data_IF_535288600700
#
_entry.id   IF_535288600700
#
_cell.length_a   1.000
_cell.length_b   1.000
_cell.length_c   1.000
_cell.angle_alpha   90.00
_cell.angle_beta   90.00
_cell.angle_gamma   90.00
#
_symmetry.space_group_name_H-M   'P 1'
#
loop_
_entity.id
_entity.type
_entity.pdbx_description
1 polymer ?
2 non-polymer ?
3 water ?
#
# COMPACT_ATOMS: atom_id res chain seq x y z
N UNK A 1 4.65 -21.13 -12.72
CA UNK A 1 4.08 -20.92 -11.36
C UNK A 1 2.67 -20.32 -11.50
N UNK A 2 1.82 -20.55 -10.49
CA UNK A 2 0.44 -20.08 -10.41
C UNK A 2 0.17 -19.10 -9.27
N UNK A 3 -0.26 -17.90 -9.64
CA UNK A 3 -0.54 -16.85 -8.65
C UNK A 3 -1.98 -16.37 -8.82
N UNK A 4 -2.45 -15.63 -7.83
CA UNK A 4 -3.82 -15.19 -7.74
C UNK A 4 -3.96 -13.96 -6.80
N UNK A 5 -5.07 -13.28 -6.96
CA UNK A 5 -5.60 -12.34 -5.98
C UNK A 5 -6.97 -12.83 -5.53
N UNK A 6 -7.17 -12.98 -4.23
CA UNK A 6 -8.49 -13.34 -3.69
C UNK A 6 -9.18 -12.09 -3.07
N UNK A 7 -10.49 -12.05 -3.18
CA UNK A 7 -11.31 -10.90 -2.75
C UNK A 7 -12.76 -11.15 -3.13
N UNK A 8 -13.67 -10.32 -2.60
CA UNK A 8 -15.12 -10.38 -2.98
C UNK A 8 -15.71 -8.98 -2.83
N UNK A 9 -16.05 -8.32 -3.95
CA UNK A 9 -15.80 -8.72 -5.35
C UNK A 9 -14.30 -8.69 -5.75
N UNK A 10 -14.03 -9.07 -6.98
CA UNK A 10 -12.64 -9.19 -7.43
C UNK A 10 -12.40 -8.66 -8.87
N UNK A 11 -13.45 -8.50 -9.64
CA UNK A 11 -13.25 -8.21 -11.08
C UNK A 11 -12.65 -6.79 -11.35
N UNK A 12 -12.60 -5.92 -10.36
CA UNK A 12 -12.05 -4.56 -10.57
C UNK A 12 -10.54 -4.52 -10.29
N UNK A 13 -10.00 -5.61 -9.74
CA UNK A 13 -8.62 -5.66 -9.34
C UNK A 13 -7.77 -5.47 -10.57
N UNK A 14 -6.77 -4.60 -10.49
CA UNK A 14 -5.86 -4.36 -11.62
C UNK A 14 -4.59 -5.20 -11.44
N UNK A 15 -4.58 -5.99 -10.37
CA UNK A 15 -3.47 -6.90 -10.09
C UNK A 15 -3.19 -7.93 -11.18
N UNK A 16 -4.23 -8.62 -11.68
CA UNK A 16 -3.84 -9.53 -12.76
C UNK A 16 -3.22 -8.90 -14.02
N UNK A 17 -3.71 -7.72 -14.43
CA UNK A 17 -3.15 -7.00 -15.58
C UNK A 17 -1.69 -6.56 -15.36
N UNK A 18 -1.46 -5.98 -14.19
CA UNK A 18 -0.17 -5.47 -13.78
C UNK A 18 0.87 -6.61 -13.69
N UNK A 19 0.49 -7.69 -13.06
CA UNK A 19 1.37 -8.83 -12.90
C UNK A 19 1.66 -9.50 -14.21
N UNK A 20 0.68 -9.48 -15.12
CA UNK A 20 0.95 -10.01 -16.43
C UNK A 20 1.95 -9.19 -17.24
N UNK A 21 1.94 -7.86 -17.10
CA UNK A 21 2.97 -7.04 -17.77
C UNK A 21 4.38 -7.35 -17.25
N UNK A 22 4.46 -7.65 -15.95
CA UNK A 22 5.74 -8.04 -15.38
C UNK A 22 6.19 -9.41 -15.92
N UNK A 23 5.31 -10.39 -15.93
CA UNK A 23 5.63 -11.69 -16.57
C UNK A 23 6.12 -11.57 -18.01
N UNK A 24 5.48 -10.71 -18.80
CA UNK A 24 5.85 -10.50 -20.20
C UNK A 24 7.24 -9.91 -20.36
N UNK A 25 7.55 -8.88 -19.58
CA UNK A 25 8.86 -8.22 -19.62
C UNK A 25 10.00 -9.17 -19.22
N UNK A 26 9.73 -10.07 -18.28
CA UNK A 26 10.70 -11.03 -17.76
C UNK A 26 10.65 -12.43 -18.43
N UNK A 27 9.81 -12.60 -19.44
CA UNK A 27 9.55 -13.90 -20.11
C UNK A 27 9.28 -15.05 -19.19
N UNK A 28 8.44 -14.83 -18.20
CA UNK A 28 8.00 -15.87 -17.29
C UNK A 28 6.66 -16.41 -17.80
N UNK A 29 6.52 -17.73 -17.79
CA UNK A 29 5.29 -18.39 -18.24
C UNK A 29 4.51 -18.73 -16.96
N UNK A 30 3.89 -17.70 -16.37
CA UNK A 30 3.18 -17.86 -15.10
C UNK A 30 1.70 -17.49 -15.27
N UNK A 31 0.84 -17.88 -14.31
CA UNK A 31 -0.54 -17.30 -14.30
C UNK A 31 -0.68 -16.33 -13.13
N UNK A 32 -1.50 -15.28 -13.27
CA UNK A 32 -1.97 -14.53 -12.12
C UNK A 32 -3.46 -14.27 -12.38
N UNK A 33 -4.32 -14.83 -11.53
CA UNK A 33 -5.76 -14.83 -11.79
C UNK A 33 -6.52 -14.19 -10.67
N UNK A 34 -7.56 -13.45 -11.04
CA UNK A 34 -8.57 -13.02 -10.06
C UNK A 34 -9.44 -14.19 -9.62
N UNK A 35 -9.44 -14.47 -8.32
CA UNK A 35 -10.26 -15.54 -7.74
C UNK A 35 -11.36 -14.98 -6.81
N UNK A 36 -12.62 -15.11 -7.28
CA UNK A 36 -13.76 -14.67 -6.53
C UNK A 36 -14.02 -15.60 -5.35
N UNK A 37 -13.90 -15.06 -4.13
CA UNK A 37 -14.14 -15.88 -2.92
C UNK A 37 -15.17 -15.14 -2.01
N UNK A 38 -16.46 -15.50 -2.16
CA UNK A 38 -17.46 -15.02 -1.20
C UNK A 38 -17.14 -15.36 0.26
N UNK A 39 -17.49 -14.45 1.17
CA UNK A 39 -17.38 -14.73 2.62
C UNK A 39 -17.97 -16.10 3.04
N UNK A 40 -19.11 -16.44 2.44
CA UNK A 40 -19.77 -17.72 2.73
C UNK A 40 -19.03 -18.98 2.31
N UNK A 41 -18.03 -18.83 1.43
CA UNK A 41 -17.15 -19.93 0.99
C UNK A 41 -15.77 -19.87 1.66
N UNK A 42 -15.53 -18.81 2.45
CA UNK A 42 -14.18 -18.54 2.89
C UNK A 42 -13.63 -19.58 3.88
N UNK A 43 -14.51 -20.23 4.63
CA UNK A 43 -14.07 -21.35 5.47
C UNK A 43 -13.42 -22.46 4.65
N UNK A 44 -13.72 -22.54 3.34
CA UNK A 44 -13.06 -23.53 2.47
C UNK A 44 -11.83 -23.01 1.70
N UNK A 45 -11.28 -21.85 2.08
CA UNK A 45 -10.18 -21.25 1.35
C UNK A 45 -8.97 -22.20 1.06
N UNK A 46 -8.60 -23.02 2.00
CA UNK A 46 -7.45 -23.91 1.74
C UNK A 46 -7.64 -24.84 0.56
N UNK A 47 -8.83 -25.45 0.49
CA UNK A 47 -9.26 -26.30 -0.62
C UNK A 47 -9.32 -25.49 -1.91
N UNK A 48 -9.92 -24.30 -1.85
CA UNK A 48 -10.08 -23.42 -3.04
C UNK A 48 -8.74 -23.10 -3.72
N UNK A 49 -7.73 -22.72 -2.93
CA UNK A 49 -6.37 -22.44 -3.42
C UNK A 49 -5.59 -23.73 -3.77
N UNK A 50 -5.61 -24.71 -2.88
CA UNK A 50 -4.78 -25.94 -3.04
C UNK A 50 -5.13 -26.75 -4.28
N UNK A 51 -6.44 -26.79 -4.55
CA UNK A 51 -6.99 -27.46 -5.72
C UNK A 51 -6.46 -26.87 -7.00
N UNK A 52 -6.21 -25.56 -7.00
CA UNK A 52 -5.62 -24.99 -8.18
C UNK A 52 -4.14 -24.92 -8.23
N UNK A 53 -3.42 -25.52 -7.30
CA UNK A 53 -1.95 -25.55 -7.27
C UNK A 53 -1.33 -24.14 -7.33
N UNK A 54 -1.91 -23.26 -6.53
CA UNK A 54 -1.45 -21.88 -6.46
C UNK A 54 -0.24 -21.83 -5.52
N UNK A 55 0.81 -21.19 -6.00
CA UNK A 55 2.07 -20.96 -5.27
C UNK A 55 2.13 -19.70 -4.42
N UNK A 56 1.19 -18.78 -4.61
CA UNK A 56 1.22 -17.51 -3.89
C UNK A 56 0.04 -16.69 -4.32
N UNK A 57 -0.48 -15.83 -3.43
CA UNK A 57 -1.62 -15.01 -3.79
C UNK A 57 -1.66 -13.70 -2.96
N UNK A 58 -2.08 -12.65 -3.63
CA UNK A 58 -2.51 -11.42 -2.92
C UNK A 58 -3.93 -11.50 -2.36
N UNK A 59 -4.20 -10.67 -1.36
CA UNK A 59 -5.47 -10.72 -0.58
C UNK A 59 -5.96 -9.29 -0.55
N UNK A 60 -7.19 -9.08 -1.02
CA UNK A 60 -7.82 -7.74 -0.95
C UNK A 60 -9.17 -7.84 -0.21
N UNK A 61 -10.05 -6.86 -0.39
CA UNK A 61 -11.29 -6.74 0.39
C UNK A 61 -12.24 -7.91 0.07
N UNK A 62 -12.90 -8.48 1.09
CA UNK A 62 -12.88 -8.15 2.55
C UNK A 62 -12.10 -9.15 3.43
N UNK A 63 -10.95 -9.64 2.94
CA UNK A 63 -10.29 -10.82 3.57
C UNK A 63 -8.93 -10.54 4.21
N UNK A 64 -8.44 -9.29 4.20
CA UNK A 64 -7.07 -9.02 4.78
C UNK A 64 -6.89 -9.40 6.25
N UNK A 65 -7.99 -9.39 7.01
CA UNK A 65 -7.95 -9.86 8.39
C UNK A 65 -8.42 -11.27 8.47
N UNK A 66 -9.49 -11.58 7.73
CA UNK A 66 -10.12 -12.88 7.69
C UNK A 66 -9.14 -14.01 7.37
N UNK A 67 -8.13 -13.72 6.53
CA UNK A 67 -7.15 -14.73 6.14
C UNK A 67 -6.32 -15.31 7.27
N UNK A 68 -6.05 -14.47 8.27
CA UNK A 68 -5.01 -14.73 9.32
C UNK A 68 -5.08 -16.10 10.09
N UNK A 69 -6.26 -16.45 10.65
CA UNK A 69 -6.49 -17.75 11.27
C UNK A 69 -6.13 -18.99 10.40
N UNK A 70 -6.03 -18.81 9.08
CA UNK A 70 -5.78 -19.91 8.16
C UNK A 70 -4.30 -20.07 7.83
N UNK A 71 -3.47 -19.14 8.35
CA UNK A 71 -2.04 -19.17 8.08
C UNK A 71 -1.29 -20.09 9.07
N UNK A 72 -0.18 -20.63 8.60
CA UNK A 72 0.71 -21.44 9.45
C UNK A 72 1.69 -20.52 10.18
N UNK A 73 2.04 -19.40 9.57
CA UNK A 73 2.90 -18.43 10.21
C UNK A 73 2.62 -17.12 9.50
N UNK A 74 3.14 -16.05 10.08
CA UNK A 74 2.88 -14.72 9.68
C UNK A 74 4.05 -13.77 10.10
N UNK A 75 4.49 -12.89 9.22
CA UNK A 75 5.63 -12.04 9.58
C UNK A 75 5.29 -10.87 10.50
N UNK A 76 6.32 -10.16 10.95
CA UNK A 76 6.09 -9.09 11.90
C UNK A 76 5.40 -7.85 11.37
N UNK A 77 5.72 -7.48 10.13
CA UNK A 77 5.08 -6.37 9.42
C UNK A 77 3.56 -6.62 9.36
N UNK A 78 3.17 -7.86 9.11
CA UNK A 78 1.75 -8.22 9.01
C UNK A 78 1.09 -8.30 10.39
N UNK A 79 1.75 -8.92 11.39
CA UNK A 79 1.22 -8.95 12.77
C UNK A 79 1.05 -7.53 13.33
N UNK A 80 2.04 -6.68 13.06
CA UNK A 80 2.04 -5.29 13.53
C UNK A 80 0.78 -4.48 13.13
N UNK A 81 0.34 -4.57 11.86
CA UNK A 81 -0.90 -3.88 11.40
C UNK A 81 -2.19 -4.69 11.50
N UNK A 82 -2.07 -5.99 11.77
CA UNK A 82 -3.24 -6.87 11.92
C UNK A 82 -3.91 -7.25 10.60
N UNK A 83 -3.14 -7.26 9.51
CA UNK A 83 -3.67 -7.51 8.18
C UNK A 83 -2.59 -8.23 7.33
N UNK A 84 -3.03 -9.15 6.47
CA UNK A 84 -2.17 -9.83 5.46
C UNK A 84 -2.64 -9.47 4.06
N UNK A 85 -1.72 -8.98 3.22
CA UNK A 85 -2.01 -8.78 1.79
C UNK A 85 -1.31 -9.77 0.83
N UNK A 86 -0.43 -10.62 1.36
CA UNK A 86 0.41 -11.51 0.58
C UNK A 86 0.55 -12.91 1.26
N UNK A 87 0.26 -13.99 0.53
CA UNK A 87 0.41 -15.35 1.12
C UNK A 87 1.38 -16.11 0.21
N UNK A 88 2.33 -16.79 0.84
CA UNK A 88 3.30 -17.67 0.18
C UNK A 88 2.94 -19.10 0.54
N UNK A 89 2.79 -19.93 -0.47
CA UNK A 89 2.51 -21.35 -0.27
C UNK A 89 3.84 -22.10 -0.53
N UNK A 90 4.43 -22.62 0.53
CA UNK A 90 5.77 -23.20 0.42
C UNK A 90 5.68 -24.55 1.09
N UNK A 91 5.77 -25.59 0.26
CA UNK A 91 5.56 -26.97 0.64
C UNK A 91 4.23 -27.13 1.35
N UNK A 92 3.19 -26.52 0.77
CA UNK A 92 1.84 -26.56 1.34
C UNK A 92 1.56 -25.78 2.63
N UNK A 93 2.59 -25.21 3.28
CA UNK A 93 2.39 -24.28 4.40
C UNK A 93 2.09 -22.88 3.86
N UNK A 94 1.21 -22.15 4.58
CA UNK A 94 0.77 -20.81 4.17
C UNK A 94 1.45 -19.78 5.07
N UNK A 95 2.25 -18.90 4.47
CA UNK A 95 3.03 -17.94 5.22
C UNK A 95 2.56 -16.55 4.81
N UNK A 96 2.15 -15.79 5.80
CA UNK A 96 1.65 -14.43 5.58
C UNK A 96 2.63 -13.28 5.74
N UNK A 97 2.54 -12.37 4.75
CA UNK A 97 3.29 -11.14 4.63
C UNK A 97 2.34 -9.96 4.39
N UNK A 98 2.88 -8.75 4.55
CA UNK A 98 2.15 -7.52 4.22
C UNK A 98 3.08 -6.52 3.53
N UNK A 99 2.91 -6.36 2.23
CA UNK A 99 3.76 -5.51 1.43
C UNK A 99 3.22 -4.09 1.17
N UNK A 100 2.13 -3.68 1.84
CA UNK A 100 1.53 -2.35 1.57
C UNK A 100 2.40 -1.16 2.09
N UNK A 101 2.82 -1.24 3.35
CA UNK A 101 3.63 -0.19 3.97
C UNK A 101 4.96 -0.03 3.30
N UNK A 102 5.62 -1.17 3.00
CA UNK A 102 6.95 -1.16 2.38
C UNK A 102 6.81 -0.73 0.93
N UNK A 103 5.70 -1.08 0.29
CA UNK A 103 5.48 -0.65 -1.10
C UNK A 103 5.38 0.88 -1.22
N UNK A 104 4.59 1.47 -0.33
CA UNK A 104 4.48 2.94 -0.24
C UNK A 104 5.89 3.61 -0.10
N UNK A 105 6.64 3.20 0.90
CA UNK A 105 7.94 3.77 1.26
C UNK A 105 8.96 3.55 0.12
N UNK A 106 8.95 2.35 -0.48
CA UNK A 106 9.86 2.10 -1.60
C UNK A 106 9.58 2.97 -2.83
N UNK A 107 8.31 3.24 -3.10
CA UNK A 107 7.94 4.28 -4.06
C UNK A 107 8.42 5.69 -3.67
N UNK A 108 8.13 6.10 -2.44
CA UNK A 108 8.46 7.43 -1.97
C UNK A 108 9.98 7.73 -2.00
N UNK A 109 10.80 6.74 -1.60
CA UNK A 109 12.28 6.82 -1.71
C UNK A 109 12.83 7.18 -3.09
N UNK A 110 12.18 6.74 -4.17
CA UNK A 110 12.66 7.01 -5.51
C UNK A 110 12.22 8.37 -6.11
N UNK A 111 11.27 9.06 -5.49
CA UNK A 111 10.91 10.41 -5.98
C UNK A 111 11.27 11.54 -5.01
N UNK A 112 11.61 11.19 -3.78
CA UNK A 112 11.97 12.19 -2.80
C UNK A 112 13.46 12.04 -2.51
N UNK A 113 14.19 13.14 -2.65
CA UNK A 113 15.63 13.15 -2.38
C UNK A 113 15.95 13.41 -0.93
N UNK A 114 16.66 12.51 -0.30
CA UNK A 114 17.09 12.72 1.08
C UNK A 114 16.01 12.49 2.12
N UNK A 115 15.27 11.40 1.97
CA UNK A 115 14.25 11.01 2.93
C UNK A 115 14.77 10.78 4.36
N UNK A 116 16.05 10.43 4.48
CA UNK A 116 16.68 10.30 5.78
C UNK A 116 16.51 11.56 6.65
N UNK A 117 16.55 12.72 6.01
CA UNK A 117 16.51 14.02 6.73
C UNK A 117 15.15 14.73 6.70
N UNK A 118 14.15 14.08 6.09
CA UNK A 118 12.79 14.62 6.00
C UNK A 118 12.07 14.73 7.35
N UNK A 119 11.40 15.86 7.58
CA UNK A 119 10.37 15.94 8.63
C UNK A 119 9.00 15.51 8.08
N UNK A 120 8.47 14.40 8.57
CA UNK A 120 7.32 13.74 7.93
C UNK A 120 6.11 13.81 8.86
N UNK A 121 4.99 14.26 8.30
CA UNK A 121 3.67 14.21 8.93
C UNK A 121 2.80 13.13 8.24
N UNK A 122 2.19 12.25 9.05
CA UNK A 122 1.21 11.29 8.55
C UNK A 122 -0.15 11.64 9.12
N UNK A 123 -1.15 11.68 8.26
CA UNK A 123 -2.51 11.94 8.71
C UNK A 123 -3.27 10.60 8.78
N UNK A 124 -3.83 10.32 9.97
CA UNK A 124 -4.58 9.09 10.23
C UNK A 124 -3.72 8.20 11.08
N UNK A 125 -4.38 7.42 11.92
CA UNK A 125 -3.77 6.57 12.93
C UNK A 125 -4.16 5.09 12.74
N UNK A 126 -4.75 4.75 11.61
CA UNK A 126 -5.15 3.37 11.39
C UNK A 126 -4.04 2.42 10.91
N UNK A 127 -4.47 1.27 10.40
CA UNK A 127 -3.54 0.26 9.86
C UNK A 127 -2.62 0.70 8.72
N UNK A 128 -3.13 1.49 7.79
CA UNK A 128 -2.38 1.94 6.64
C UNK A 128 -1.31 2.95 7.08
N UNK A 129 -1.69 3.85 8.00
CA UNK A 129 -0.76 4.74 8.68
C UNK A 129 0.34 3.97 9.45
N UNK A 130 -0.06 3.03 10.29
CA UNK A 130 0.90 2.22 11.06
C UNK A 130 1.89 1.43 10.20
N UNK A 131 1.42 0.88 9.08
CA UNK A 131 2.29 0.14 8.17
C UNK A 131 3.33 1.01 7.52
N UNK A 132 2.93 2.20 7.10
CA UNK A 132 3.84 3.16 6.52
C UNK A 132 4.85 3.70 7.59
N UNK A 133 4.34 4.04 8.77
CA UNK A 133 5.16 4.56 9.89
C UNK A 133 6.19 3.51 10.30
N UNK A 134 5.74 2.26 10.35
CA UNK A 134 6.63 1.12 10.59
C UNK A 134 7.87 1.09 9.72
N UNK A 135 7.70 1.29 8.42
CA UNK A 135 8.81 1.29 7.48
C UNK A 135 9.65 2.56 7.47
N UNK A 136 9.02 3.71 7.67
CA UNK A 136 9.70 5.01 7.70
C UNK A 136 10.62 5.14 8.90
N UNK A 137 10.14 4.66 10.04
CA UNK A 137 10.86 4.59 11.32
C UNK A 137 12.28 3.99 11.18
N UNK A 138 12.39 2.91 10.40
CA UNK A 138 13.66 2.27 10.04
C UNK A 138 14.70 3.16 9.27
N UNK A 139 14.23 4.15 8.50
CA UNK A 139 15.16 4.92 7.67
C UNK A 139 15.15 6.44 7.80
N UNK A 140 14.19 6.99 8.54
CA UNK A 140 14.08 8.44 8.68
C UNK A 140 14.63 8.90 10.04
N UNK A 141 15.56 9.86 10.03
CA UNK A 141 16.18 10.34 11.29
C UNK A 141 15.26 11.24 12.11
N UNK A 142 14.78 12.38 11.54
CA UNK A 142 13.86 13.17 12.36
C UNK A 142 12.69 12.31 12.80
N UNK A 143 12.35 12.39 14.09
CA UNK A 143 11.22 11.58 14.62
C UNK A 143 9.90 11.88 13.84
N UNK A 144 9.05 10.86 13.71
CA UNK A 144 7.87 10.95 12.85
C UNK A 144 6.71 11.64 13.55
N UNK A 145 5.89 12.36 12.78
CA UNK A 145 4.71 12.93 13.39
C UNK A 145 3.43 12.38 12.80
N UNK A 146 2.53 11.95 13.67
CA UNK A 146 1.23 11.43 13.25
C UNK A 146 0.11 12.24 13.91
N UNK A 147 -0.82 12.71 13.09
CA UNK A 147 -1.97 13.53 13.46
C UNK A 147 -3.28 12.75 13.22
N UNK A 148 -4.14 12.77 14.24
CA UNK A 148 -5.47 12.20 14.16
C UNK A 148 -6.42 13.16 14.87
N UNK A 149 -7.69 13.19 14.47
CA UNK A 149 -8.68 13.96 15.23
C UNK A 149 -8.87 13.46 16.69
N UNK A 150 -8.89 12.14 16.89
CA UNK A 150 -8.90 11.59 18.26
C UNK A 150 -7.57 10.94 18.64
N UNK A 151 -7.07 11.34 19.81
CA UNK A 151 -5.80 10.89 20.34
C UNK A 151 -5.87 9.47 20.92
N UNK A 152 -7.10 8.97 21.08
CA UNK A 152 -7.30 7.67 21.67
C UNK A 152 -6.87 6.58 20.71
N UNK A 153 -7.05 6.77 19.40
CA UNK A 153 -6.66 5.67 18.49
C UNK A 153 -5.16 5.38 18.32
N UNK A 154 -4.32 6.18 19.01
CA UNK A 154 -2.90 5.91 19.18
C UNK A 154 -2.64 4.96 20.37
N UNK A 155 -3.71 4.57 21.07
CA UNK A 155 -3.64 3.61 22.17
C UNK A 155 -3.05 2.23 21.87
N UNK A 156 -3.08 1.82 20.62
CA UNK A 156 -2.47 0.54 20.24
C UNK A 156 -1.18 0.72 19.45
N UNK A 157 -0.59 1.91 19.52
CA UNK A 157 0.66 2.18 18.81
C UNK A 157 1.81 2.00 19.79
N UNK A 158 2.73 1.10 19.45
CA UNK A 158 3.91 0.84 20.28
C UNK A 158 5.01 1.80 19.89
N UNK A 159 4.91 2.26 18.64
CA UNK A 159 5.92 3.08 17.99
C UNK A 159 6.02 4.41 18.70
N UNK A 160 7.24 4.87 18.96
CA UNK A 160 7.41 6.13 19.68
C UNK A 160 7.62 7.32 18.73
N UNK A 161 6.54 8.06 18.48
CA UNK A 161 6.46 9.09 17.45
C UNK A 161 5.78 10.28 18.08
N UNK A 162 5.77 11.44 17.41
CA UNK A 162 4.96 12.55 17.92
C UNK A 162 3.50 12.36 17.53
N UNK A 163 2.65 12.35 18.56
CA UNK A 163 1.20 12.29 18.43
C UNK A 163 0.53 13.67 18.58
N UNK A 164 -0.04 14.19 17.51
CA UNK A 164 -0.69 15.50 17.55
C UNK A 164 -2.13 15.42 17.03
N UNK A 165 -2.91 16.48 17.28
CA UNK A 165 -4.22 16.52 16.66
C UNK A 165 -4.16 17.32 15.35
N UNK A 166 -5.31 17.45 14.71
CA UNK A 166 -5.35 18.02 13.39
C UNK A 166 -5.09 19.52 13.41
N UNK A 167 -5.63 20.23 14.40
CA UNK A 167 -5.52 21.69 14.38
C UNK A 167 -4.09 22.11 14.69
N UNK A 168 -3.40 21.34 15.53
CA UNK A 168 -1.97 21.49 15.75
C UNK A 168 -1.16 21.23 14.47
N UNK A 169 -1.44 20.12 13.77
CA UNK A 169 -0.91 19.87 12.44
C UNK A 169 -1.08 21.08 11.50
N UNK A 170 -2.30 21.62 11.42
CA UNK A 170 -2.59 22.78 10.59
C UNK A 170 -1.76 24.03 10.93
N UNK A 171 -1.63 24.31 12.22
CA UNK A 171 -0.86 25.49 12.61
C UNK A 171 0.65 25.32 12.58
N UNK A 172 1.15 24.09 12.51
CA UNK A 172 2.60 23.88 12.45
C UNK A 172 3.03 23.28 11.13
N UNK A 173 2.23 23.48 10.09
CA UNK A 173 2.28 22.68 8.88
C UNK A 173 3.54 22.96 8.08
N UNK A 174 4.07 24.17 8.26
CA UNK A 174 5.27 24.61 7.56
C UNK A 174 6.51 23.92 8.12
N UNK A 175 6.36 23.16 9.20
CA UNK A 175 7.50 22.44 9.74
C UNK A 175 7.72 21.11 9.03
N UNK A 176 6.83 20.74 8.08
CA UNK A 176 6.92 19.39 7.50
C UNK A 176 7.38 19.40 6.03
N UNK A 177 8.28 18.49 5.68
CA UNK A 177 8.76 18.34 4.28
C UNK A 177 7.87 17.39 3.43
N UNK A 178 7.18 16.46 4.08
CA UNK A 178 6.30 15.45 3.45
C UNK A 178 5.06 15.24 4.31
N UNK A 179 3.89 15.34 3.69
CA UNK A 179 2.64 15.09 4.39
C UNK A 179 2.04 13.89 3.73
N UNK A 180 1.74 12.87 4.52
CA UNK A 180 1.17 11.61 4.01
C UNK A 180 -0.28 11.41 4.54
N UNK A 181 -1.26 11.63 3.68
CA UNK A 181 -2.65 11.38 4.05
C UNK A 181 -3.02 9.87 3.89
N UNK A 182 -3.58 9.27 4.95
CA UNK A 182 -4.08 7.89 4.96
C UNK A 182 -5.58 7.88 5.35
N UNK A 183 -6.16 9.07 5.51
CA UNK A 183 -7.58 9.19 5.87
C UNK A 183 -8.52 9.12 4.65
N UNK A 184 -9.64 8.37 4.76
CA UNK A 184 -10.56 8.19 3.59
C UNK A 184 -11.19 9.46 2.99
N UNK A 192 -13.61 18.44 0.22
CA UNK A 192 -13.00 18.63 1.55
C UNK A 192 -11.61 18.04 1.74
N UNK A 193 -10.61 18.94 1.73
CA UNK A 193 -9.25 18.60 2.16
C UNK A 193 -9.26 18.44 3.68
N UNK A 194 -8.95 17.22 4.12
CA UNK A 194 -8.87 16.78 5.51
C UNK A 194 -8.25 17.78 6.49
N UNK A 195 -7.20 18.47 6.06
CA UNK A 195 -6.58 19.55 6.84
C UNK A 195 -6.55 20.85 6.00
N UNK A 196 -6.69 21.98 6.68
CA UNK A 196 -6.42 23.27 6.03
C UNK A 196 -5.01 23.29 5.51
N UNK A 197 -4.83 23.77 4.27
CA UNK A 197 -3.48 23.96 3.70
C UNK A 197 -2.98 25.43 3.69
N UNK A 198 -3.67 26.30 4.43
CA UNK A 198 -3.30 27.73 4.48
C UNK A 198 -1.90 28.05 5.00
N UNK A 199 -1.36 27.21 5.85
CA UNK A 199 0.03 27.37 6.30
C UNK A 199 1.04 26.37 5.67
N UNK A 200 0.70 25.84 4.50
CA UNK A 200 1.54 24.88 3.83
C UNK A 200 2.76 25.58 3.14
N UNK A 201 3.97 25.21 3.53
CA UNK A 201 5.24 25.67 2.88
C UNK A 201 5.26 25.26 1.39
N UNK A 202 5.97 26.06 0.58
CA UNK A 202 6.02 25.87 -0.86
C UNK A 202 6.70 24.56 -1.35
N UNK A 203 7.68 24.07 -0.61
CA UNK A 203 8.51 22.91 -1.02
C UNK A 203 7.88 21.51 -0.67
N UNK A 204 7.04 21.49 0.36
CA UNK A 204 6.44 20.26 0.90
C UNK A 204 5.76 19.34 -0.14
N UNK A 205 6.19 18.09 -0.12
CA UNK A 205 5.54 17.02 -0.87
C UNK A 205 4.24 16.62 -0.13
N UNK A 206 3.13 16.78 -0.84
CA UNK A 206 1.83 16.33 -0.41
C UNK A 206 1.43 15.01 -1.17
N UNK A 207 1.07 14.03 -0.36
CA UNK A 207 0.87 12.66 -0.80
C UNK A 207 -0.38 12.06 -0.21
N UNK A 208 -1.02 11.16 -0.97
CA UNK A 208 -2.22 10.45 -0.55
C UNK A 208 -2.04 9.00 -1.00
N UNK A 209 -2.46 8.04 -0.17
CA UNK A 209 -2.32 6.58 -0.47
C UNK A 209 -3.35 6.08 -1.51
N UNK A 210 -4.30 6.96 -1.84
CA UNK A 210 -5.36 6.78 -2.86
C UNK A 210 -4.90 7.23 -4.27
N UNK A 211 -5.22 6.43 -5.29
CA UNK A 211 -5.10 6.90 -6.65
C UNK A 211 -6.43 6.82 -7.45
N UNK A 212 -7.52 6.42 -6.82
CA UNK A 212 -8.88 6.59 -7.35
C UNK A 212 -9.68 7.35 -6.30
N UNK A 213 -10.00 8.63 -6.56
CA UNK A 213 -9.64 9.42 -7.75
C UNK A 213 -8.14 9.68 -7.87
N UNK A 214 -7.71 10.03 -9.08
CA UNK A 214 -6.31 10.25 -9.36
C UNK A 214 -5.69 11.44 -8.53
N UNK A 215 -6.54 12.40 -8.13
CA UNK A 215 -6.19 13.46 -7.19
C UNK A 215 -7.32 13.65 -6.21
N UNK A 216 -7.07 13.37 -4.94
CA UNK A 216 -8.04 13.66 -3.91
C UNK A 216 -8.05 15.20 -3.64
N UNK A 217 -9.05 15.70 -2.88
CA UNK A 217 -9.19 17.13 -2.60
C UNK A 217 -7.91 17.76 -1.98
N UNK A 218 -7.27 17.09 -0.98
CA UNK A 218 -5.93 17.52 -0.45
C UNK A 218 -4.86 17.73 -1.54
N UNK A 219 -4.75 16.78 -2.46
CA UNK A 219 -3.82 16.88 -3.59
C UNK A 219 -4.14 18.02 -4.57
N UNK A 220 -5.43 18.21 -4.87
CA UNK A 220 -5.87 19.35 -5.70
C UNK A 220 -5.54 20.72 -5.02
N UNK A 221 -5.86 20.88 -3.75
CA UNK A 221 -5.64 22.16 -3.09
C UNK A 221 -4.11 22.43 -3.02
N UNK A 222 -3.33 21.40 -2.68
CA UNK A 222 -1.89 21.54 -2.58
C UNK A 222 -1.24 21.95 -3.92
N UNK A 223 -1.60 21.25 -4.99
CA UNK A 223 -1.09 21.51 -6.36
C UNK A 223 -1.44 22.94 -6.86
N UNK A 224 -2.61 23.42 -6.46
CA UNK A 224 -3.02 24.80 -6.73
C UNK A 224 -2.10 25.85 -6.08
N UNK A 225 -1.58 25.56 -4.89
CA UNK A 225 -0.59 26.41 -4.22
C UNK A 225 0.81 26.23 -4.78
N UNK A 226 0.99 25.30 -5.72
CA UNK A 226 2.27 25.03 -6.40
C UNK A 226 3.11 23.90 -5.84
N UNK A 227 2.62 23.22 -4.82
CA UNK A 227 3.30 22.07 -4.27
C UNK A 227 3.31 20.82 -5.15
N UNK A 228 4.45 20.11 -5.11
CA UNK A 228 4.44 18.79 -5.73
C UNK A 228 3.51 17.87 -4.96
N UNK A 229 2.79 17.05 -5.72
CA UNK A 229 1.81 16.09 -5.23
C UNK A 229 2.18 14.64 -5.68
N UNK A 230 1.66 13.64 -4.96
CA UNK A 230 2.11 12.24 -5.12
C UNK A 230 0.96 11.30 -4.70
N UNK A 231 0.27 10.70 -5.65
CA UNK A 231 -0.81 9.78 -5.24
C UNK A 231 -0.29 8.34 -5.01
N UNK A 232 -1.24 7.43 -4.80
CA UNK A 232 -1.02 6.07 -4.31
C UNK A 232 -0.75 5.04 -5.38
N UNK A 233 -0.51 5.52 -6.59
CA UNK A 233 -0.21 4.63 -7.72
C UNK A 233 1.11 3.88 -7.55
N UNK A 234 2.17 4.59 -7.17
CA UNK A 234 3.43 3.92 -6.91
C UNK A 234 3.27 2.87 -5.81
N UNK A 235 2.40 3.15 -4.82
CA UNK A 235 2.23 2.24 -3.71
C UNK A 235 1.65 0.87 -4.15
N UNK A 236 0.67 0.93 -5.04
CA UNK A 236 0.02 -0.24 -5.66
C UNK A 236 1.02 -1.08 -6.50
N UNK A 237 1.85 -0.41 -7.29
CA UNK A 237 2.82 -1.19 -8.06
C UNK A 237 3.91 -1.81 -7.19
N UNK A 238 4.41 -1.08 -6.19
CA UNK A 238 5.51 -1.53 -5.36
C UNK A 238 5.05 -2.62 -4.37
N UNK A 239 3.81 -2.53 -3.88
CA UNK A 239 3.28 -3.58 -3.07
C UNK A 239 3.21 -4.91 -3.83
N UNK A 240 2.70 -4.90 -5.07
CA UNK A 240 2.69 -6.09 -5.93
C UNK A 240 4.08 -6.58 -6.29
N UNK A 241 4.99 -5.63 -6.61
CA UNK A 241 6.39 -5.98 -6.90
C UNK A 241 7.07 -6.67 -5.74
N UNK A 242 6.79 -6.18 -4.52
CA UNK A 242 7.31 -6.81 -3.31
C UNK A 242 6.78 -8.26 -3.09
N UNK A 243 5.49 -8.50 -3.35
CA UNK A 243 4.89 -9.84 -3.27
C UNK A 243 5.60 -10.78 -4.23
N UNK A 244 5.82 -10.30 -5.43
CA UNK A 244 6.56 -11.00 -6.47
C UNK A 244 7.99 -11.40 -6.01
N UNK A 245 8.67 -10.48 -5.34
CA UNK A 245 10.04 -10.78 -4.84
C UNK A 245 10.00 -11.86 -3.77
N UNK A 246 9.00 -11.82 -2.90
CA UNK A 246 8.79 -12.92 -1.92
C UNK A 246 8.56 -14.27 -2.59
N UNK A 247 7.79 -14.26 -3.67
CA UNK A 247 7.35 -15.53 -4.24
C UNK A 247 8.39 -16.19 -5.13
N UNK A 248 9.25 -15.39 -5.77
CA UNK A 248 9.99 -15.80 -6.97
C UNK A 248 11.49 -15.58 -6.86
N UNK A 249 11.95 -14.69 -5.97
CA UNK A 249 13.38 -14.29 -5.83
C UNK A 249 13.94 -13.59 -7.06
N UNK A 250 13.06 -13.10 -7.94
CA UNK A 250 13.43 -12.33 -9.14
C UNK A 250 13.16 -10.85 -8.94
N UNK A 251 13.57 -10.05 -9.94
CA UNK A 251 13.57 -8.63 -9.84
C UNK A 251 12.48 -8.19 -10.77
N UNK A 252 11.39 -7.57 -10.22
CA UNK A 252 10.25 -7.11 -11.03
C UNK A 252 10.52 -5.90 -11.93
N UNK A 253 9.78 -5.79 -13.02
CA UNK A 253 9.89 -4.64 -13.88
C UNK A 253 8.86 -3.60 -13.45
N UNK A 254 9.28 -2.69 -12.57
CA UNK A 254 8.46 -1.59 -12.03
C UNK A 254 7.84 -0.76 -13.15
N UNK A 255 8.64 -0.38 -14.15
CA UNK A 255 8.15 0.49 -15.22
C UNK A 255 7.05 -0.14 -16.04
N UNK A 256 7.28 -1.37 -16.50
CA UNK A 256 6.24 -2.11 -17.21
C UNK A 256 4.97 -2.23 -16.37
N UNK A 257 5.11 -2.50 -15.06
CA UNK A 257 3.95 -2.67 -14.17
C UNK A 257 3.13 -1.37 -14.00
N UNK A 258 3.82 -0.26 -13.70
CA UNK A 258 3.22 1.07 -13.66
C UNK A 258 2.61 1.51 -14.98
N UNK A 259 3.34 1.31 -16.09
CA UNK A 259 2.87 1.79 -17.40
C UNK A 259 1.57 1.09 -17.83
N UNK A 260 1.41 -0.19 -17.52
CA UNK A 260 0.17 -0.87 -17.90
C UNK A 260 -1.02 -0.37 -17.06
N UNK A 261 -0.81 -0.10 -15.78
CA UNK A 261 -1.89 0.47 -14.98
C UNK A 261 -2.28 1.88 -15.53
N UNK A 262 -1.30 2.74 -15.82
CA UNK A 262 -1.59 4.05 -16.45
C UNK A 262 -2.45 3.91 -17.74
N UNK A 263 -2.00 3.04 -18.66
CA UNK A 263 -2.79 2.72 -19.86
C UNK A 263 -4.23 2.34 -19.56
N UNK A 264 -4.43 1.53 -18.53
CA UNK A 264 -5.76 1.08 -18.18
C UNK A 264 -6.66 2.20 -17.62
N UNK A 265 -6.10 3.00 -16.72
CA UNK A 265 -6.81 4.14 -16.12
C UNK A 265 -7.12 5.22 -17.16
N UNK A 266 -6.27 5.35 -18.17
CA UNK A 266 -6.50 6.28 -19.25
C UNK A 266 -7.54 5.79 -20.25
N UNK A 267 -8.04 4.59 -20.05
CA UNK A 267 -8.91 3.89 -20.99
C UNK A 267 -8.29 3.73 -22.37
N UNK A 268 -6.96 3.53 -22.41
CA UNK A 268 -6.21 3.44 -23.67
C UNK A 268 -5.88 1.98 -24.04
N UNK A 269 -6.52 1.06 -23.31
CA UNK A 269 -6.46 -0.39 -23.59
C UNK A 269 -7.80 -0.87 -24.16
N UNK A 270 -7.74 -1.80 -25.11
CA UNK A 270 -8.90 -2.13 -25.94
C UNK A 270 -9.59 -3.43 -25.56
N UNK A 271 -10.89 -3.35 -25.26
CA UNK A 271 -11.76 -4.54 -25.14
C UNK A 271 -13.24 -4.20 -25.02
X LIG B 1 6.51 -3.01 10.19
X LIG B 1 6.89 -4.08 11.05
X LIG B 1 5.39 -3.29 9.17
X LIG B 1 4.07 -3.21 9.70
X LIG B 1 5.51 -2.35 7.98
X LIG B 1 4.44 -2.49 7.09
#
# INVERSE_FOLDING_TARGET
>A
MKFAVIGNPISHSLSPLMHHANFQSLNLENTYEAINVPVNQFQDIKKIISEKSIDGFNVTIPHKERIIPYLDDINEQAKSVGAVNTVLVKDGKWIGYNTDGIGYVNGLKQIYEGIEDAYILILGAGGASKGIANELYKIVRPTLTVANRTMSRFNNWSLNINKINLSHAESHLDEFDIIINTTPAGMNGNTDSVISLNRLASHTLVSDIVYNPYKTPILIEAEQRGNPIYNGLDMFVHQGAESFKIWTNLEPDIKAMKNIVIQKLKGELLEHHHHHH
>B hetero
1 GOL C1 O1 C2 O2 C3 O3
#
